data_IF_078231035510
#
_entry.id   IF_078231035510
#
_cell.length_a   1.000
_cell.length_b   1.000
_cell.length_c   1.000
_cell.angle_alpha   90.00
_cell.angle_beta   90.00
_cell.angle_gamma   90.00
#
_symmetry.space_group_name_H-M   'P 1'
#
loop_
_entity.id
_entity.type
_entity.pdbx_description
1 polymer ?
#
# COMPACT_ATOMS: atom_id res chain seq x y z
N UNK A 1 10.75 -2.98 34.71
CA UNK A 1 9.69 -2.31 34.57
C UNK A 1 10.16 -1.96 32.75
N UNK A 2 9.54 -3.15 31.69
CA UNK A 2 10.13 -2.42 30.74
C UNK A 2 9.05 -2.60 29.56
N UNK A 3 9.16 -1.62 28.55
CA UNK A 3 7.97 -1.35 27.43
C UNK A 3 8.36 -2.04 26.21
N UNK A 4 7.42 -2.07 25.34
CA UNK A 4 7.60 -3.32 23.89
C UNK A 4 7.99 -2.12 22.87
N UNK A 5 8.96 -2.09 21.59
CA UNK A 5 9.11 -0.77 20.92
C UNK A 5 8.75 -1.60 19.27
N UNK A 6 7.80 -0.44 18.98
CA UNK A 6 7.31 -1.31 17.88
C UNK A 6 7.82 -0.17 16.69
N UNK A 7 8.01 -0.77 15.46
CA UNK A 7 8.79 -0.60 14.34
C UNK A 7 7.36 -0.43 13.02
N UNK A 8 7.07 0.79 12.25
CA UNK A 8 6.70 1.06 11.28
C UNK A 8 7.47 0.84 9.85
N UNK A 9 6.55 0.14 8.79
CA UNK A 9 7.36 0.21 7.83
C UNK A 9 5.97 0.74 6.69
N UNK A 10 6.27 1.73 6.00
CA UNK A 10 5.54 2.07 4.97
C UNK A 10 5.68 1.55 3.18
N UNK A 11 5.01 1.04 2.60
CA UNK A 11 4.98 0.09 1.81
C UNK A 11 4.08 1.06 0.15
N UNK A 12 5.25 1.54 -0.76
CA UNK A 12 4.43 1.44 -1.76
C UNK A 12 4.40 0.56 -3.03
N UNK A 13 3.08 0.41 -3.86
CA UNK A 13 3.24 -0.67 -4.34
C UNK A 13 2.96 -0.30 -5.95
N UNK A 14 4.25 -0.53 -6.78
CA UNK A 14 3.89 0.25 -8.29
C UNK A 14 3.59 -1.26 -8.99
N UNK A 15 2.65 -0.80 -9.69
CA UNK A 15 2.76 -1.82 -11.35
C UNK A 15 3.09 -1.08 -12.34
N UNK A 16 4.11 -2.30 -12.50
CA UNK A 16 4.99 -1.83 -14.15
C UNK A 16 4.18 -2.82 -15.44
N UNK A 17 3.14 -3.03 -15.41
CA UNK A 17 2.69 -3.51 -16.43
C UNK A 17 2.47 -2.95 -17.92
N UNK A 18 2.69 -1.99 -17.92
CA UNK A 18 3.05 -0.94 -18.90
C UNK A 18 3.01 -1.68 -20.13
N UNK A 19 2.49 -2.75 -21.23
CA UNK A 19 3.17 -2.84 -22.71
C UNK A 19 4.03 -1.93 -23.18
N UNK A 20 5.23 -2.89 -23.82
CA UNK A 20 6.29 -1.67 -24.23
C UNK A 20 5.77 -0.77 -25.56
N UNK A 21 5.91 0.24 -25.12
CA UNK A 21 4.76 1.32 -26.46
C UNK A 21 3.97 2.27 -26.19
N UNK A 22 3.42 1.67 -24.47
CA UNK A 22 2.38 2.96 -24.62
C UNK A 22 2.70 4.20 -23.31
N UNK A 23 4.02 4.16 -23.11
CA UNK A 23 4.84 5.11 -22.70
C UNK A 23 4.89 6.44 -23.36
N UNK A 24 4.02 6.64 -24.70
CA UNK A 24 3.83 7.42 -25.74
C UNK A 24 2.40 8.05 -25.58
N UNK A 25 1.75 7.71 -24.36
CA UNK A 25 0.24 8.30 -24.51
C UNK A 25 0.41 9.56 -23.76
N UNK A 26 -0.86 10.49 -23.46
CA UNK A 26 -0.71 11.46 -23.42
C UNK A 26 -1.01 12.01 -21.34
N UNK A 27 -0.05 10.37 -20.94
CA UNK A 27 -0.84 10.36 -19.61
C UNK A 27 0.95 10.20 -18.87
N UNK A 28 1.14 11.01 -18.28
CA UNK A 28 2.79 11.18 -17.97
C UNK A 28 2.97 9.84 -16.65
N UNK A 29 4.36 9.28 -17.19
CA UNK A 29 4.66 8.18 -16.99
C UNK A 29 4.75 7.49 -15.21
N UNK A 30 4.26 8.55 -13.97
CA UNK A 30 4.61 8.77 -12.28
C UNK A 30 2.74 8.07 -12.67
N UNK A 31 2.06 8.62 -13.43
CA UNK A 31 0.43 8.14 -13.33
C UNK A 31 0.02 6.97 -13.72
N UNK A 32 1.28 6.59 -14.40
CA UNK A 32 1.27 4.82 -15.22
C UNK A 32 2.29 3.74 -14.35
N UNK A 33 2.65 4.19 -13.12
CA UNK A 33 3.32 3.53 -12.39
C UNK A 33 2.37 3.41 -10.94
N UNK A 34 1.95 4.27 -10.76
CA UNK A 34 0.67 4.34 -9.12
C UNK A 34 -0.77 4.23 -9.82
N UNK A 35 -0.99 3.37 -10.56
CA UNK A 35 -2.56 3.10 -10.83
C UNK A 35 -3.45 2.57 -9.88
N UNK A 36 -4.59 2.88 -9.72
CA UNK A 36 -5.25 2.91 -8.50
C UNK A 36 -5.37 0.55 -8.69
N UNK A 37 -4.36 0.45 -7.10
CA UNK A 37 -4.69 -1.01 -6.54
C UNK A 37 -6.00 -1.98 -7.25
N UNK A 38 -6.11 -2.90 -7.54
CA UNK A 38 -7.14 -3.56 -7.69
C UNK A 38 -8.23 -3.79 -6.42
N UNK A 39 -9.60 -4.25 -6.58
CA UNK A 39 -10.42 -3.75 -5.61
C UNK A 39 -9.98 -5.61 -4.62
N UNK A 40 -9.22 -6.43 -5.53
CA UNK A 40 -9.20 -7.45 -4.89
C UNK A 40 -7.50 -8.04 -3.54
N UNK A 41 -6.87 -6.42 -3.92
CA UNK A 41 -5.51 -6.43 -2.85
C UNK A 41 -6.45 -6.02 -1.61
N UNK A 42 -6.48 -6.97 -1.21
CA UNK A 42 -7.00 -6.29 0.81
C UNK A 42 -5.49 -7.06 1.64
N UNK A 43 -5.69 -6.29 3.14
CA UNK A 43 -4.58 -5.98 3.95
C UNK A 43 -4.46 -7.57 4.62
N UNK A 44 -5.57 -8.10 4.61
CA UNK A 44 -5.15 -9.41 4.97
C UNK A 44 -4.39 -10.75 3.94
N UNK A 45 -4.37 -10.57 2.54
CA UNK A 45 -4.17 -11.09 1.55
C UNK A 45 -2.33 -10.82 1.53
N UNK A 46 -2.52 -9.54 1.75
CA UNK A 46 -0.85 -8.76 1.84
C UNK A 46 -0.09 -9.69 3.14
N UNK A 47 -0.38 -9.38 3.56
CA UNK A 47 0.31 -9.96 4.79
C UNK A 47 0.50 -11.59 5.22
N UNK A 48 -1.17 -12.23 4.83
CA UNK A 48 -0.65 -13.65 4.37
C UNK A 48 0.21 -13.82 3.25
N UNK A 49 0.35 -13.18 2.24
CA UNK A 49 2.02 -13.11 1.21
C UNK A 49 2.78 -12.75 1.49
N UNK A 50 3.22 -11.75 2.74
CA UNK A 50 4.82 -11.88 3.20
C UNK A 50 4.80 -13.12 4.31
N UNK A 51 3.80 -13.27 5.16
CA UNK A 51 4.23 -14.64 6.35
C UNK A 51 4.46 -15.40 5.09
N UNK A 52 3.88 -16.02 3.80
CA UNK A 52 4.27 -17.96 3.46
C UNK A 52 5.98 -17.31 2.57
N UNK A 53 6.05 -15.94 2.53
CA UNK A 53 7.42 -15.53 1.60
C UNK A 53 8.26 -15.49 2.65
N UNK A 54 7.99 -15.05 4.30
CA UNK A 54 9.39 -15.43 5.11
C UNK A 54 9.02 -16.59 5.64
N UNK A 55 8.14 -17.57 5.44
CA UNK A 55 8.25 -19.22 5.99
C UNK A 55 8.83 -19.92 4.84
N UNK A 56 8.67 -19.07 3.19
CA UNK A 56 9.95 -19.84 2.45
C UNK A 56 10.97 -19.17 2.94
N UNK A 57 11.50 -17.71 2.83
CA UNK A 57 13.23 -17.54 2.75
C UNK A 57 13.74 -17.85 3.95
N UNK A 58 12.84 -17.32 5.52
CA UNK A 58 13.37 -17.86 6.28
C UNK A 58 13.33 -18.95 7.31
N UNK A 59 12.40 -20.07 6.80
CA UNK A 59 12.00 -21.24 7.48
C UNK A 59 11.00 -20.90 8.99
N UNK A 60 11.02 -21.95 9.59
CA UNK A 60 9.91 -21.74 10.83
C UNK A 60 10.45 -20.41 11.97
N UNK A 61 11.70 -20.31 12.29
CA UNK A 61 12.26 -19.42 12.81
C UNK A 61 12.18 -18.27 12.32
N UNK A 62 11.86 -17.88 11.34
CA UNK A 62 11.42 -16.48 10.45
C UNK A 62 10.01 -15.96 11.10
N UNK A 63 9.20 -17.32 10.71
CA UNK A 63 7.38 -17.13 10.20
C UNK A 63 7.00 -17.26 12.05
N UNK A 64 8.09 -17.75 12.79
CA UNK A 64 7.58 -17.49 14.24
C UNK A 64 7.79 -15.85 14.45
N UNK A 65 8.79 -15.59 14.40
CA UNK A 65 9.05 -13.80 14.76
C UNK A 65 7.80 -12.82 14.19
N UNK A 66 7.63 -13.08 12.75
CA UNK A 66 6.77 -12.31 12.77
C UNK A 66 5.20 -12.79 12.73
N UNK A 67 5.08 -13.69 13.22
CA UNK A 67 3.26 -13.99 13.09
C UNK A 67 2.70 -13.30 14.12
N UNK A 68 3.06 -12.85 15.34
CA UNK A 68 2.61 -11.88 16.21
C UNK A 68 2.68 -10.33 16.38
N UNK A 69 4.29 -10.08 15.68
CA UNK A 69 4.40 -9.04 15.46
C UNK A 69 3.88 -8.16 14.14
N UNK A 70 3.57 -8.45 13.37
CA UNK A 70 3.42 -7.78 11.70
C UNK A 70 1.95 -7.87 11.53
N UNK A 71 1.34 -6.38 11.77
CA UNK A 71 -0.07 -6.29 11.79
C UNK A 71 0.47 -5.06 10.50
N UNK A 72 -1.33 -5.25 10.03
CA UNK A 72 -1.53 -4.24 8.68
C UNK A 72 -2.68 -3.14 9.18
N UNK A 73 -1.88 -1.94 9.91
CA UNK A 73 -2.30 -0.90 9.54
C UNK A 73 -2.81 -0.17 8.65
N UNK A 74 -4.11 0.57 8.32
CA UNK A 74 -4.51 1.51 7.33
C UNK A 74 -4.49 2.98 7.79
N UNK A 75 -3.61 3.82 7.13
CA UNK A 75 -4.30 5.13 6.68
C UNK A 75 -5.43 5.39 5.71
N UNK A 76 -6.14 5.87 6.20
CA UNK A 76 -7.79 6.04 5.10
C UNK A 76 -7.36 7.19 4.87
N UNK A 77 -6.45 7.50 3.30
CA UNK A 77 -6.40 8.24 2.73
C UNK A 77 -7.12 9.36 2.15
N UNK A 78 -8.86 8.38 1.90
CA UNK A 78 -9.92 9.11 1.52
C UNK A 78 -10.46 9.83 1.98
N UNK A 79 -10.63 10.51 3.53
CA UNK A 79 -11.34 11.23 4.23
C UNK A 79 -10.91 13.07 3.90
N UNK A 80 -10.10 13.54 3.40
CA UNK A 80 -9.15 14.60 3.84
C UNK A 80 -9.14 15.61 1.95
N UNK A 81 -9.74 14.92 0.75
CA UNK A 81 -9.65 15.34 -0.18
C UNK A 81 -10.89 15.83 -0.87
N UNK A 82 -12.52 15.58 0.02
CA UNK A 82 -13.70 16.31 -0.37
C UNK A 82 -13.70 17.22 0.13
N UNK A 83 -13.41 17.99 1.02
CA UNK A 83 -14.10 19.13 1.74
C UNK A 83 -13.35 20.09 1.29
N UNK A 84 -12.73 20.72 0.69
CA UNK A 84 -11.93 21.51 -0.12
C UNK A 84 -12.52 22.41 -1.25
N UNK A 85 -13.33 22.03 -1.68
CA UNK A 85 -14.08 22.03 -3.05
C UNK A 85 -15.56 22.67 -3.17
N UNK A 86 -15.75 22.97 -2.07
CA UNK A 86 -17.46 23.22 -2.05
C UNK A 86 -17.65 24.60 -1.55
N UNK A 87 -16.44 25.88 -1.23
CA UNK A 87 -16.91 27.21 -0.66
C UNK A 87 -15.98 28.20 -1.53
N UNK A 88 -15.90 27.98 -2.84
CA UNK A 88 -15.26 28.87 -4.26
C UNK A 88 -15.96 29.19 -5.04
N UNK A 89 -17.20 28.93 -5.18
CA UNK A 89 -18.36 29.73 -6.20
C UNK A 89 -19.84 29.48 -5.67
N UNK A 90 -19.24 31.03 -5.28
CA UNK A 90 -20.44 31.68 -5.16
C UNK A 90 -20.61 32.88 -4.24
N UNK A 91 -19.74 34.10 -5.36
CA UNK A 91 -20.08 35.28 -4.94
C UNK A 91 -20.52 35.99 -6.80
N UNK A 92 -21.30 35.83 -6.86
CA UNK A 92 -22.17 36.91 -7.97
C UNK A 92 -22.16 38.30 -7.16
#
# INVERSE_FOLDING_TARGET
MVRLKDRYLLVNIIYSDVPPGQAKGPVPDLLLYNQPTSSELRPQLLLKAIRSEVAALFGDCGAGAVDRSLQGERENAIAQHSDSYLHRTSIL
#
